data_IF_569931047533
#
_entry.id   IF_569931047533
#
_cell.length_a   1.000
_cell.length_b   1.000
_cell.length_c   1.000
_cell.angle_alpha   90.00
_cell.angle_beta   90.00
_cell.angle_gamma   90.00
#
_symmetry.space_group_name_H-M   'P 1'
#
loop_
_entity.id
_entity.type
_entity.pdbx_description
1 polymer ?
#
# COMPACT_ATOMS: atom_id res chain seq x y z
N UNK A 1 9.88 -22.04 -11.41
CA UNK A 1 9.00 -22.74 -9.96
C UNK A 1 9.89 -22.67 -8.80
N UNK A 2 10.97 -22.29 -8.43
CA UNK A 2 11.32 -22.26 -7.17
C UNK A 2 11.15 -20.88 -6.40
N UNK A 3 11.18 -19.80 -6.98
CA UNK A 3 10.26 -18.58 -6.48
C UNK A 3 9.07 -18.47 -6.04
N UNK A 4 8.35 -19.22 -6.78
CA UNK A 4 6.47 -19.02 -6.44
C UNK A 4 6.61 -20.40 -5.29
N UNK A 5 7.36 -21.08 -4.87
CA UNK A 5 8.02 -21.86 -3.54
C UNK A 5 7.62 -21.18 -2.54
N UNK A 6 9.22 -20.10 -2.83
CA UNK A 6 9.76 -19.17 -1.77
C UNK A 6 8.53 -17.97 -1.21
N UNK A 7 7.43 -17.53 -2.32
CA UNK A 7 6.60 -16.93 -2.24
C UNK A 7 4.98 -17.22 -1.09
N UNK A 8 5.44 -18.82 -1.40
CA UNK A 8 4.37 -19.50 -0.43
C UNK A 8 4.76 -18.78 0.98
N UNK A 9 4.04 -19.12 2.11
CA UNK A 9 3.80 -19.16 3.62
C UNK A 9 4.50 -20.19 4.04
N UNK A 10 5.33 -19.90 5.08
CA UNK A 10 6.48 -21.07 5.49
C UNK A 10 5.13 -22.33 6.20
N UNK A 11 4.33 -22.14 6.87
CA UNK A 11 3.18 -22.43 7.39
C UNK A 11 2.44 -23.69 6.91
N UNK A 12 2.31 -22.92 4.98
CA UNK A 12 1.37 -23.10 3.89
C UNK A 12 2.18 -24.00 3.17
N UNK A 13 3.77 -24.05 3.27
CA UNK A 13 4.69 -24.75 2.47
C UNK A 13 4.95 -25.56 3.11
N UNK A 14 5.29 -26.30 4.01
CA UNK A 14 5.26 -26.86 5.40
C UNK A 14 4.11 -28.04 5.12
N UNK A 15 3.01 -27.97 4.91
CA UNK A 15 1.83 -28.50 4.92
C UNK A 15 1.23 -28.77 3.31
N UNK A 16 1.50 -27.76 2.63
CA UNK A 16 0.65 -28.05 0.94
C UNK A 16 1.98 -27.60 0.18
N UNK A 17 3.00 -27.72 0.28
CA UNK A 17 4.44 -28.12 -0.69
C UNK A 17 4.65 -28.74 -1.60
N UNK A 18 4.64 -29.88 -1.08
CA UNK A 18 4.38 -30.90 -2.12
C UNK A 18 3.14 -31.30 -2.93
N UNK A 19 2.12 -31.22 -2.37
CA UNK A 19 0.99 -31.22 -2.93
C UNK A 19 0.59 -29.91 -4.47
N UNK A 20 0.70 -28.56 -3.61
CA UNK A 20 1.49 -27.69 -4.63
C UNK A 20 2.35 -27.89 -5.96
N UNK A 21 3.43 -28.63 -5.31
CA UNK A 21 4.43 -28.52 -6.60
C UNK A 21 3.99 -30.00 -7.29
N UNK A 22 3.34 -30.91 -6.92
CA UNK A 22 2.66 -31.64 -7.79
C UNK A 22 1.70 -31.01 -8.91
N UNK A 23 0.95 -30.17 -8.14
CA UNK A 23 -0.08 -29.56 -8.89
C UNK A 23 0.49 -28.54 -10.49
N UNK A 24 1.85 -28.11 -9.96
CA UNK A 24 2.93 -27.57 -11.12
C UNK A 24 3.35 -28.13 -12.19
N UNK A 25 3.81 -29.36 -11.54
CA UNK A 25 4.56 -30.05 -12.72
C UNK A 25 3.06 -31.21 -13.48
N UNK A 26 2.08 -31.22 -12.90
CA UNK A 26 0.94 -31.47 -13.77
C UNK A 26 0.32 -30.31 -14.64
N UNK A 27 0.28 -29.41 -14.75
CA UNK A 27 -0.29 -28.06 -15.30
C UNK A 27 -0.07 -26.91 -15.32
N UNK A 28 0.95 -26.41 -16.72
CA UNK A 28 1.37 -25.20 -16.85
C UNK A 28 0.76 -24.15 -16.32
N UNK A 29 0.86 -23.53 -14.91
CA UNK A 29 -0.15 -22.35 -14.17
C UNK A 29 0.27 -21.21 -15.76
N UNK A 30 -1.11 -20.57 -15.50
CA UNK A 30 -1.49 -19.23 -16.24
C UNK A 30 -0.83 -18.13 -15.12
N UNK A 31 -0.65 -17.37 -15.81
CA UNK A 31 -0.10 -16.08 -15.31
C UNK A 31 -1.17 -15.64 -14.24
N UNK A 32 -2.34 -15.65 -14.20
CA UNK A 32 -3.56 -15.44 -13.52
C UNK A 32 -3.42 -16.42 -12.04
N UNK A 33 -3.10 -17.81 -12.33
CA UNK A 33 -2.83 -18.51 -10.99
C UNK A 33 -1.60 -18.25 -10.46
N UNK A 34 -0.63 -17.53 -11.00
CA UNK A 34 0.69 -17.28 -10.69
C UNK A 34 0.51 -16.19 -9.52
N UNK A 35 -0.02 -15.06 -10.15
CA UNK A 35 -0.89 -13.85 -9.33
C UNK A 35 -1.27 -14.11 -8.32
N UNK A 36 -2.61 -14.92 -8.42
CA UNK A 36 -3.74 -15.38 -6.96
C UNK A 36 -2.37 -15.97 -6.06
N UNK A 37 -1.71 -16.70 -6.60
CA UNK A 37 -0.83 -17.21 -5.61
C UNK A 37 0.14 -16.59 -5.11
N UNK A 38 0.92 -15.66 -5.46
CA UNK A 38 1.51 -14.00 -5.20
C UNK A 38 0.36 -13.41 -4.07
N UNK A 39 -0.67 -13.43 -4.56
CA UNK A 39 -1.66 -12.26 -3.73
C UNK A 39 -2.13 -12.89 -2.20
N UNK A 40 -2.61 -13.91 -2.64
CA UNK A 40 -3.08 -15.08 -1.25
C UNK A 40 -1.76 -15.44 -0.08
N UNK A 41 -0.29 -15.63 -1.23
CA UNK A 41 0.78 -15.33 -0.11
C UNK A 41 1.25 -14.02 0.91
N UNK A 42 0.95 -12.77 0.01
CA UNK A 42 0.94 -11.52 0.54
C UNK A 42 0.18 -11.32 1.77
N UNK A 43 -1.39 -11.58 1.24
CA UNK A 43 -2.35 -11.64 2.15
C UNK A 43 -1.95 -12.11 3.35
N UNK A 44 -1.51 -13.44 3.36
CA UNK A 44 -1.24 -14.19 4.65
C UNK A 44 0.13 -13.74 5.42
N UNK A 45 1.23 -13.39 4.58
CA UNK A 45 2.10 -12.38 5.65
C UNK A 45 1.65 -11.25 6.39
N UNK A 46 1.04 -10.64 5.75
CA UNK A 46 0.30 -9.65 6.27
C UNK A 46 -0.94 -9.97 7.00
N UNK A 47 -1.52 -11.35 7.51
CA UNK A 47 -2.32 -11.68 8.40
C UNK A 47 -1.39 -11.93 9.81
N UNK A 48 -0.11 -12.68 9.08
CA UNK A 48 0.80 -12.87 10.24
C UNK A 48 1.70 -11.91 10.58
N UNK A 49 1.28 -10.15 10.14
CA UNK A 49 2.33 -9.07 10.44
C UNK A 49 2.00 -8.73 12.12
N UNK A 50 1.66 -9.49 12.58
CA UNK A 50 1.56 -9.35 14.76
C UNK A 50 0.45 -8.21 15.08
N UNK A 51 0.74 -7.63 15.81
CA UNK A 51 -0.33 -6.26 16.74
C UNK A 51 -0.87 -5.90 15.50
N UNK A 52 -2.17 -5.28 15.58
CA UNK A 52 -3.37 -4.40 14.61
C UNK A 52 -2.58 -3.42 14.19
N UNK A 53 -1.87 -2.54 14.83
CA UNK A 53 -1.21 -1.48 14.73
C UNK A 53 0.00 -1.67 13.54
N UNK A 54 0.59 -3.03 13.70
CA UNK A 54 1.62 -3.09 12.24
C UNK A 54 0.57 -3.31 11.22
N UNK A 55 -0.04 -4.19 10.89
CA UNK A 55 -1.55 -4.17 9.79
C UNK A 55 -1.99 -2.79 9.06
N UNK A 56 -2.16 -1.84 9.87
CA UNK A 56 -2.36 -0.35 9.76
C UNK A 56 -1.54 -0.02 9.68
N UNK A 57 -0.11 0.12 9.17
CA UNK A 57 1.17 0.37 8.27
C UNK A 57 1.38 -0.32 7.24
N UNK A 58 0.98 -1.39 6.62
CA UNK A 58 0.29 -2.19 5.83
C UNK A 58 -0.83 -1.69 4.83
N UNK A 59 -1.67 -1.56 5.84
CA UNK A 59 -2.88 -0.91 4.79
C UNK A 59 -2.95 0.37 4.69
N UNK A 60 -1.69 1.51 4.97
CA UNK A 60 -1.42 2.98 4.76
C UNK A 60 -0.78 2.50 3.43
N UNK A 61 0.19 1.54 3.35
CA UNK A 61 1.31 1.67 2.08
C UNK A 61 0.49 1.40 1.21
N UNK A 62 -0.60 0.25 1.35
CA UNK A 62 -1.63 0.35 -0.15
C UNK A 62 -2.50 1.32 -0.60
N UNK A 63 -2.98 2.31 0.55
CA UNK A 63 -3.58 3.30 0.40
C UNK A 63 -3.15 4.51 -0.04
N UNK A 64 -1.65 4.32 -0.21
CA UNK A 64 -0.98 5.46 -0.48
C UNK A 64 -0.86 5.30 -2.27
N UNK A 65 -0.57 4.22 -2.73
CA UNK A 65 -0.99 3.56 -3.72
C UNK A 65 -1.85 4.01 -4.26
N UNK A 66 -2.75 3.43 -3.61
CA UNK A 66 -4.49 3.75 -4.04
C UNK A 66 -4.87 5.57 -4.49
N UNK A 67 -4.53 6.30 -3.40
CA UNK A 67 -4.34 7.78 -3.08
C UNK A 67 -3.55 8.12 -4.27
N UNK A 68 -1.75 8.26 -4.73
CA UNK A 68 -1.23 8.33 -5.99
C UNK A 68 -2.67 8.06 -7.28
N UNK A 69 -2.80 6.82 -7.63
CA UNK A 69 -4.03 6.75 -8.50
C UNK A 69 -5.12 7.60 -8.53
N UNK A 70 -5.35 8.05 -7.23
CA UNK A 70 -6.72 8.76 -7.15
C UNK A 70 -6.21 10.43 -7.37
N UNK A 71 -5.10 11.07 -7.04
CA UNK A 71 -4.52 12.09 -7.51
C UNK A 71 -4.35 12.44 -8.91
N UNK A 72 -3.43 11.37 -9.03
CA UNK A 72 -3.95 11.16 -10.95
C UNK A 72 -5.25 11.40 -11.70
N UNK A 73 -6.18 10.56 -11.09
CA UNK A 73 -7.20 10.32 -11.85
C UNK A 73 -8.22 11.55 -11.52
N UNK A 74 -7.70 12.65 -10.17
CA UNK A 74 -8.52 13.95 -10.37
C UNK A 74 -7.41 15.05 -10.66
N UNK A 75 -6.62 15.11 -11.43
CA UNK A 75 -6.45 16.00 -12.94
C UNK A 75 -6.85 16.27 -13.72
N UNK A 76 -6.99 18.14 -13.30
CA UNK A 76 -8.06 18.88 -13.96
C UNK A 76 -9.76 18.37 -14.10
N UNK A 77 -10.24 17.92 -13.20
CA UNK A 77 -11.36 17.24 -12.60
C UNK A 77 -12.29 18.14 -13.03
N UNK A 78 -11.85 19.65 -12.37
CA UNK A 78 -12.60 20.49 -12.78
C UNK A 78 -12.93 21.22 -13.83
N UNK A 79 -12.24 21.15 -15.33
CA UNK A 79 -12.22 21.23 -16.10
C UNK A 79 -13.47 20.55 -17.59
N UNK A 80 -14.13 19.58 -16.75
CA UNK A 80 -14.84 18.53 -17.39
C UNK A 80 -16.27 18.78 -16.70
N UNK A 81 -16.64 20.23 -16.26
CA UNK A 81 -17.84 20.77 -15.20
C UNK A 81 -18.36 22.54 -15.61
N UNK A 82 -19.66 22.21 -16.33
CA UNK A 82 -19.80 23.33 -16.31
C UNK A 82 -20.13 24.28 -14.77
N UNK A 83 -19.93 25.49 -14.94
CA UNK A 83 -19.80 26.39 -14.15
C UNK A 83 -21.00 26.42 -13.15
N UNK A 84 -21.03 26.00 -12.14
CA UNK A 84 -22.16 25.96 -11.00
C UNK A 84 -22.76 24.41 -10.46
N UNK A 85 -21.58 23.25 -10.93
CA UNK A 85 -22.28 22.18 -10.82
C UNK A 85 -21.07 21.35 -9.60
N UNK A 86 -20.23 22.30 -9.35
CA UNK A 86 -18.83 21.86 -8.76
C UNK A 86 -19.05 21.61 -7.20
N UNK A 87 -20.03 21.60 -6.48
CA UNK A 87 -19.96 21.56 -5.09
C UNK A 87 -19.80 20.50 -4.56
N UNK A 88 -20.42 19.63 -5.25
CA UNK A 88 -20.31 18.23 -4.21
C UNK A 88 -18.76 17.39 -5.05
N UNK A 89 -18.55 17.14 -6.30
CA UNK A 89 -17.37 17.12 -6.14
C UNK A 89 -15.79 17.67 -5.35
N UNK A 90 -16.46 19.12 -5.63
CA UNK A 90 -15.43 19.38 -4.62
C UNK A 90 -15.32 19.14 -2.96
N UNK A 91 -16.48 19.59 -2.54
CA UNK A 91 -16.09 18.84 -0.83
C UNK A 91 -15.35 17.54 -0.65
N UNK A 92 -16.26 16.39 -1.77
CA UNK A 92 -15.65 15.06 -1.54
C UNK A 92 -14.18 15.41 -1.81
N UNK A 93 -13.85 16.01 -2.73
CA UNK A 93 -12.02 15.79 -3.02
C UNK A 93 -11.43 16.60 -1.93
N UNK A 94 -11.92 17.61 -1.57
CA UNK A 94 -11.24 18.35 -0.11
C UNK A 94 -11.45 17.44 1.08
N UNK A 95 -12.31 16.50 1.64
CA UNK A 95 -12.32 15.79 2.51
C UNK A 95 -11.58 14.83 2.06
N UNK A 96 -11.20 13.80 1.12
CA UNK A 96 -10.01 13.50 0.68
C UNK A 96 -8.86 14.09 1.32
N UNK A 97 -8.14 15.14 0.93
CA UNK A 97 -7.27 15.90 0.86
C UNK A 97 -7.34 16.64 2.54
N UNK A 98 -7.89 16.69 3.30
CA UNK A 98 -8.03 16.86 4.61
C UNK A 98 -7.76 15.56 5.68
N UNK A 99 -8.83 14.73 5.35
CA UNK A 99 -8.52 13.55 5.80
C UNK A 99 -7.22 12.56 5.55
N UNK A 100 -5.92 12.86 4.34
CA UNK A 100 -4.88 12.51 3.68
C UNK A 100 -3.75 13.15 5.04
N UNK A 101 -4.12 14.36 5.04
CA UNK A 101 -3.01 15.17 5.68
C UNK A 101 -3.26 14.87 7.42
N UNK A 102 -4.62 14.51 7.85
CA UNK A 102 -4.37 14.16 9.36
C UNK A 102 -4.09 12.64 9.43
N UNK A 103 -4.59 12.04 8.12
CA UNK A 103 -3.50 10.59 8.40
C UNK A 103 -1.93 10.22 8.34
N UNK A 104 -1.33 11.19 7.09
CA UNK A 104 -0.11 11.73 7.34
C UNK A 104 0.64 12.06 8.20
N UNK A 105 -0.07 12.80 9.42
CA UNK A 105 0.65 13.74 10.41
C UNK A 105 0.75 12.70 11.72
N UNK A 106 -0.64 11.55 11.71
CA UNK A 106 -0.70 10.18 12.55
C UNK A 106 0.46 9.68 12.77
N UNK A 107 0.60 8.77 11.21
CA UNK A 107 1.95 7.97 11.23
C UNK A 107 3.04 8.80 11.15
N UNK A 108 3.60 10.08 10.66
CA UNK A 108 4.36 11.04 11.23
C UNK A 108 5.03 10.93 12.65
N UNK A 109 3.77 11.08 13.37
CA UNK A 109 4.04 11.26 15.01
C UNK A 109 4.25 10.24 15.31
N UNK A 110 4.07 8.78 15.04
CA UNK A 110 3.97 7.59 15.01
C UNK A 110 5.33 7.06 14.88
N UNK A 111 6.04 7.75 13.74
CA UNK A 111 7.40 7.27 13.33
C UNK A 111 8.09 8.23 14.71
N UNK A 112 7.99 9.39 14.82
CA UNK A 112 8.87 10.27 15.52
C UNK A 112 9.01 9.58 16.87
N UNK A 113 7.54 9.15 17.77
CA UNK A 113 7.91 8.31 18.83
C UNK A 113 8.60 7.11 19.02
N UNK A 114 8.64 6.39 17.99
CA UNK A 114 9.40 4.89 17.72
C UNK A 114 10.97 5.59 17.96
N UNK A 115 10.94 6.56 17.18
CA UNK A 115 12.38 6.98 16.49
C UNK A 115 13.78 6.60 17.63
N UNK A 116 13.12 7.33 18.69
CA UNK A 116 14.32 7.03 19.89
C UNK A 116 14.86 5.62 20.46
N UNK A 117 13.79 4.62 20.74
CA UNK A 117 13.94 3.76 20.68
C UNK A 117 14.23 2.40 19.64
N UNK A 118 14.07 2.73 18.27
CA UNK A 118 14.30 2.62 17.15
C UNK A 118 16.16 2.26 17.06
N UNK A 119 16.48 3.61 17.03
CA UNK A 119 18.33 4.11 17.08
C UNK A 119 18.80 3.49 18.35
N UNK A 120 17.88 3.37 19.62
CA UNK A 120 18.30 2.25 20.39
C UNK A 120 18.92 0.71 20.60
N UNK A 121 17.94 1.01 19.65
CA UNK A 121 17.94 -1.07 19.14
C UNK A 121 18.89 -1.27 17.80
N UNK A 122 18.98 0.01 16.83
CA UNK A 122 20.32 0.05 16.00
C UNK A 122 21.68 -0.16 16.69
N UNK A 123 21.77 0.52 17.54
CA UNK A 123 23.10 0.75 18.80
C UNK A 123 23.30 -0.29 19.28
N UNK A 124 22.40 -1.37 19.45
CA UNK A 124 22.77 -2.68 20.38
C UNK A 124 22.61 -3.86 19.07
N UNK A 125 22.67 -3.66 17.71
CA UNK A 125 23.35 -4.22 16.76
C UNK A 125 22.20 -4.66 16.10
N UNK A 126 21.30 -4.22 16.54
CA UNK A 126 19.63 -4.59 15.53
C UNK A 126 19.88 -4.49 13.83
N UNK A 127 21.47 -3.98 13.47
CA UNK A 127 21.04 -3.12 12.11
C UNK A 127 20.97 -4.59 11.38
N UNK A 128 21.72 -5.60 11.27
CA UNK A 128 22.41 -6.99 10.91
C UNK A 128 20.59 -7.73 10.04
N UNK A 129 19.84 -7.18 11.21
CA UNK A 129 18.37 -7.75 10.98
C UNK A 129 17.80 -6.80 9.84
N UNK A 130 18.23 -5.57 9.51
CA UNK A 130 17.42 -4.24 9.25
C UNK A 130 17.96 -4.15 7.56
N UNK A 131 19.65 -4.40 6.91
CA UNK A 131 20.24 -4.00 6.58
C UNK A 131 19.93 -4.31 4.87
N UNK A 132 19.27 -5.82 4.91
CA UNK A 132 18.31 -6.11 3.61
C UNK A 132 17.67 -5.46 3.22
N UNK A 133 16.16 -5.23 4.10
CA UNK A 133 15.07 -4.27 3.72
C UNK A 133 15.46 -2.93 3.65
N UNK A 134 16.33 -2.79 4.31
CA UNK A 134 16.65 -1.13 3.88
C UNK A 134 17.20 -0.47 2.94
N UNK A 135 18.15 -1.97 2.45
CA UNK A 135 18.66 -1.76 0.99
C UNK A 135 18.18 -1.94 -0.22
N UNK A 136 16.95 -2.54 -0.14
CA UNK A 136 15.71 -3.32 -0.98
C UNK A 136 15.13 -1.78 -1.07
N UNK A 137 14.68 -1.18 0.15
CA UNK A 137 14.10 0.11 -0.44
C UNK A 137 14.88 1.30 -0.57
N UNK A 138 16.21 1.57 -0.40
CA UNK A 138 16.99 2.47 -0.74
C UNK A 138 17.34 2.26 -2.43
N UNK A 139 17.56 0.81 -2.88
CA UNK A 139 17.60 0.41 -4.07
C UNK A 139 16.15 0.93 -5.32
N UNK A 140 15.40 0.54 -4.85
CA UNK A 140 13.80 0.95 -5.03
C UNK A 140 13.79 2.66 -5.22
N UNK A 141 14.13 3.64 -4.36
CA UNK A 141 14.00 4.93 -4.37
C UNK A 141 15.11 5.17 -5.49
N UNK A 142 15.84 4.75 -5.36
CA UNK A 142 17.25 5.02 -6.43
C UNK A 142 16.47 5.21 -7.70
N UNK A 143 16.16 3.59 -7.99
CA UNK A 143 16.04 3.49 -9.54
C UNK A 143 14.55 4.13 -9.97
N UNK A 144 13.35 4.41 -8.84
CA UNK A 144 12.59 5.41 -9.28
C UNK A 144 12.77 6.99 -9.56
N UNK A 145 13.99 7.52 -8.56
CA UNK A 145 14.51 8.84 -8.55
C UNK A 145 15.07 8.63 -10.39
N UNK A 146 16.26 7.65 -10.95
CA UNK A 146 16.46 7.78 -11.82
C UNK A 146 15.66 8.08 -12.78
N UNK A 147 14.90 7.35 -12.88
CA UNK A 147 13.16 7.05 -13.98
C UNK A 147 13.03 8.64 -14.07
N UNK A 148 13.00 9.34 -13.04
CA UNK A 148 11.96 10.80 -13.48
C UNK A 148 13.60 11.31 -13.96
N UNK A 149 14.45 11.53 -13.81
CA UNK A 149 15.64 11.97 -14.32
C UNK A 149 15.67 11.68 -15.75
N UNK A 150 15.01 10.44 -16.52
CA UNK A 150 15.10 10.06 -17.76
C UNK A 150 13.88 10.18 -18.14
N UNK A 151 12.85 10.77 -17.69
CA UNK A 151 10.98 11.17 -18.21
C UNK A 151 11.14 11.81 -19.51
N UNK A 152 12.30 12.71 -19.88
CA UNK A 152 11.81 13.57 -21.32
C UNK A 152 12.41 13.12 -22.25
N UNK A 153 12.21 11.48 -22.31
CA UNK A 153 12.54 10.91 -24.08
C UNK A 153 11.75 10.30 -24.43
N UNK A 154 11.97 9.91 -25.76
CA UNK A 154 11.31 9.02 -27.24
C UNK A 154 10.39 7.55 -26.11
N UNK A 155 10.39 7.07 -24.94
CA UNK A 155 10.44 6.37 -23.69
C UNK A 155 9.93 6.68 -22.71
N UNK A 156 8.82 7.87 -22.57
CA UNK A 156 8.18 7.90 -21.54
C UNK A 156 7.37 6.90 -21.21
N UNK A 157 6.47 6.09 -21.64
CA UNK A 157 5.79 4.92 -21.23
C UNK A 157 6.33 4.16 -20.18
N UNK A 158 7.70 3.57 -21.14
CA UNK A 158 8.42 2.32 -20.35
C UNK A 158 8.90 2.88 -18.90
N UNK A 159 9.51 4.23 -19.00
CA UNK A 159 10.06 5.15 -18.18
C UNK A 159 9.23 5.07 -16.86
N UNK A 160 8.20 5.32 -17.14
CA UNK A 160 6.55 5.90 -16.34
C UNK A 160 6.52 4.60 -15.89
N UNK A 161 7.00 3.18 -16.35
CA UNK A 161 6.32 1.85 -15.63
C UNK A 161 7.39 1.89 -14.77
N UNK A 162 8.35 1.80 -15.38
CA UNK A 162 9.98 1.26 -14.37
C UNK A 162 9.50 2.20 -13.11
N UNK A 163 9.43 3.67 -13.01
CA UNK A 163 9.30 4.78 -11.85
C UNK A 163 7.68 4.21 -11.12
N UNK A 164 7.10 3.47 -11.88
CA UNK A 164 5.73 3.46 -10.57
C UNK A 164 6.14 1.77 -10.21
N UNK A 165 6.56 0.97 -10.67
CA UNK A 165 6.85 -0.42 -10.00
C UNK A 165 8.09 -0.08 -9.33
N UNK A 166 8.97 0.78 -9.06
CA UNK A 166 10.11 0.70 -8.44
C UNK A 166 9.64 1.54 -6.89
N UNK A 167 8.95 2.86 -7.34
CA UNK A 167 8.27 3.12 -6.13
C UNK A 167 7.27 2.47 -5.07
N UNK A 168 6.76 1.41 -5.94
CA UNK A 168 5.69 0.65 -5.46
C UNK A 168 6.65 -0.22 -4.46
N UNK A 169 7.31 -0.91 -4.98
CA UNK A 169 8.13 -1.37 -4.26
C UNK A 169 9.29 -0.89 -3.34
N UNK A 170 10.00 -0.09 -3.43
CA UNK A 170 10.56 1.05 -2.34
C UNK A 170 9.26 0.80 -1.12
N UNK A 171 8.35 1.87 -1.38
CA UNK A 171 7.06 1.79 -0.73
C UNK A 171 7.36 0.36 0.26
N UNK A 172 7.04 -0.71 -0.54
CA UNK A 172 6.57 -1.99 0.59
C UNK A 172 7.75 -2.13 1.32
N UNK A 173 8.81 -1.94 0.52
CA UNK A 173 10.34 -2.64 1.18
C UNK A 173 10.52 -1.74 2.50
N UNK A 174 10.04 -0.57 2.35
CA UNK A 174 10.11 0.37 3.41
C UNK A 174 9.30 0.21 4.77
N UNK A 175 8.14 -0.37 4.45
CA UNK A 175 7.35 -0.92 5.09
C UNK A 175 7.42 -2.31 5.93
N UNK A 176 7.91 -2.69 5.02
CA UNK A 176 8.30 -4.38 5.69
C UNK A 176 9.63 -4.13 6.83
N UNK A 177 10.76 -2.99 6.38
CA UNK A 177 12.08 -2.71 7.53
C UNK A 177 11.27 -2.19 8.48
N UNK A 178 9.91 -0.76 8.62
CA UNK A 178 9.48 -0.72 9.56
C UNK A 178 8.67 -1.53 10.59
N UNK A 179 7.97 -2.15 10.09
CA UNK A 179 7.06 -3.23 10.41
C UNK A 179 8.23 -4.55 11.40
N UNK A 180 9.31 -4.63 10.77
CA UNK A 180 10.31 -5.74 11.22
C UNK A 180 10.99 -4.66 12.51
N UNK A 181 11.06 -3.37 12.57
CA UNK A 181 11.49 -2.98 13.45
C UNK A 181 10.68 -3.01 14.48
N UNK A 182 9.55 -2.47 13.97
CA UNK A 182 8.45 -1.86 15.32
C UNK A 182 8.46 -3.33 16.25
N UNK A 183 8.08 -4.41 15.81
CA UNK A 183 7.93 -5.81 16.59
C UNK A 183 9.01 -5.82 17.61
N UNK A 184 10.45 -5.22 17.16
CA UNK A 184 10.97 -5.16 18.81
C UNK A 184 11.06 -4.36 19.69
N UNK A 185 9.95 -3.36 19.80
CA UNK A 185 9.55 -2.34 20.26
C UNK A 185 8.73 -2.82 21.05
N UNK A 186 8.64 -2.58 22.48
CA UNK A 186 7.65 -2.63 22.99
C UNK A 186 5.92 -1.91 22.61
N UNK A 187 5.41 -2.44 22.94
CA UNK A 187 3.79 -2.03 22.61
C UNK A 187 3.40 -1.13 23.39
N UNK A 188 3.12 0.46 23.07
CA UNK A 188 2.98 1.61 23.61
C UNK A 188 1.24 1.34 22.93
N UNK A 189 0.00 1.69 24.08
CA UNK A 189 -1.29 2.22 23.99
C UNK A 189 -1.26 3.45 23.02
N UNK A 190 -0.46 4.14 23.01
CA UNK A 190 -0.22 5.71 21.82
C UNK A 190 -0.44 5.19 20.82
N UNK A 191 0.60 4.02 19.97
CA UNK A 191 0.90 3.39 18.63
C UNK A 191 -0.65 2.99 18.53
N UNK A 192 -1.60 2.19 19.39
CA UNK A 192 -3.39 2.14 18.82
C UNK A 192 -4.18 3.02 18.73
N UNK A 193 -3.41 3.97 19.55
CA UNK A 193 -5.14 5.52 19.41
C UNK A 193 -4.45 6.04 17.99
N UNK A 194 -2.81 5.85 17.73
CA UNK A 194 -2.46 6.46 16.69
C UNK A 194 -3.34 5.66 15.55
N UNK A 195 -3.00 4.35 15.38
CA UNK A 195 -3.52 3.25 14.33
C UNK A 195 -5.01 3.37 14.49
N UNK A 196 -6.02 3.79 15.51
CA UNK A 196 -7.13 3.74 15.19
C UNK A 196 -7.67 5.21 14.41
N UNK A 197 -6.79 6.02 14.30
CA UNK A 197 -7.04 7.33 13.94
C UNK A 197 -6.56 7.52 12.12
N UNK A 198 -5.46 6.68 12.10
CA UNK A 198 -5.16 6.53 10.49
C UNK A 198 -6.32 5.70 9.94
N UNK A 199 -6.60 4.76 10.48
CA UNK A 199 -8.10 3.54 10.26
C UNK A 199 -8.85 3.95 9.85
N UNK A 200 -9.81 5.20 10.76
CA UNK A 200 -10.79 6.35 10.46
C UNK A 200 -10.42 7.17 9.25
N UNK A 201 -9.48 7.80 9.29
CA UNK A 201 -8.86 8.63 8.09
C UNK A 201 -9.25 7.61 6.52
N UNK A 202 -8.65 6.52 6.80
CA UNK A 202 -8.61 5.74 5.71
C UNK A 202 -9.93 5.51 5.38
N UNK A 203 -10.87 5.15 6.12
CA UNK A 203 -12.56 4.89 6.00
C UNK A 203 -12.87 6.22 5.13
N UNK A 204 -12.75 7.59 5.54
CA UNK A 204 -13.31 8.86 5.73
C UNK A 204 -12.99 9.02 4.39
N UNK A 205 -11.53 8.64 3.67
CA UNK A 205 -10.99 9.32 2.56
C UNK A 205 -11.52 8.28 1.50
N UNK A 206 -12.29 6.48 1.49
CA UNK A 206 -12.52 5.20 0.94
C UNK A 206 -14.01 6.51 0.31
N UNK A 207 -14.90 6.55 1.67
CA UNK A 207 -15.83 6.83 1.38
C UNK A 207 -16.29 8.66 0.12
N UNK A 208 -15.39 9.06 0.52
CA UNK A 208 -15.22 10.64 -0.15
C UNK A 208 -14.79 10.31 -1.45
N UNK A 209 -13.80 9.77 -1.78
CA UNK A 209 -13.09 8.91 -2.90
C UNK A 209 -14.30 8.32 -3.84
N UNK A 210 -14.94 7.90 -3.14
CA UNK A 210 -16.38 6.41 -4.01
C UNK A 210 -17.45 8.00 -4.45
N UNK A 211 -17.76 9.07 -3.24
CA UNK A 211 -18.53 9.87 -3.65
C UNK A 211 -17.98 10.88 -4.75
N UNK A 212 -17.15 11.25 -4.83
CA UNK A 212 -16.21 12.02 -5.99
C UNK A 212 -16.42 11.55 -7.07
N UNK A 213 -15.83 10.41 -7.62
CA UNK A 213 -16.33 9.00 -8.66
C UNK A 213 -17.02 9.15 -8.76
N UNK A 214 -18.72 8.98 -8.00
CA UNK A 214 -20.05 8.75 -8.67
C UNK A 214 -20.40 10.20 -9.53
N UNK A 215 -19.71 11.33 -8.45
CA UNK A 215 -20.35 12.48 -9.25
C UNK A 215 -19.73 12.72 -10.66
N UNK A 216 -18.52 12.50 -10.58
CA UNK A 216 -17.98 12.69 -11.60
C UNK A 216 -18.46 11.81 -13.19
N UNK A 217 -18.56 10.34 -12.71
CA UNK A 217 -18.86 9.34 -13.38
C UNK A 217 -20.20 9.30 -14.19
N UNK A 218 -21.47 10.18 -13.17
CA UNK A 218 -22.43 10.35 -13.37
C UNK A 218 -22.83 11.69 -14.53
N UNK A 219 -21.39 13.03 -14.69
CA UNK A 219 -21.57 14.00 -15.31
C UNK A 219 -20.67 13.94 -16.79
N UNK A 220 -19.67 13.21 -16.42
CA UNK A 220 -18.50 12.48 -17.59
C UNK A 220 -18.33 11.17 -17.24
N UNK A 221 -18.91 10.02 -17.94
CA UNK A 221 -18.73 8.73 -17.65
C UNK A 221 -17.30 8.63 -18.35
N UNK A 222 -17.15 9.60 -19.31
CA UNK A 222 -15.47 9.01 -20.05
C UNK A 222 -14.47 9.63 -19.94
N UNK A 223 -14.40 10.55 -18.55
CA UNK A 223 -13.16 11.06 -17.79
C UNK A 223 -12.52 9.94 -16.79
N UNK A 224 -13.41 8.97 -16.25
CA UNK A 224 -13.02 7.64 -15.38
C UNK A 224 -13.07 6.57 -16.24
N UNK A 225 -11.97 6.27 -16.33
CA UNK A 225 -11.63 5.13 -16.78
C UNK A 225 -12.01 3.56 -15.83
N UNK A 226 -12.51 2.55 -16.58
CA UNK A 226 -12.95 1.10 -16.10
C UNK A 226 -11.63 0.81 -14.83
N UNK A 227 -10.62 0.65 -15.72
CA UNK A 227 -9.19 0.49 -14.85
C UNK A 227 -8.74 1.27 -14.14
N UNK A 228 -9.09 2.82 -14.12
CA UNK A 228 -8.48 3.34 -12.94
C UNK A 228 -9.49 3.16 -11.53
N UNK A 229 -10.64 3.57 -12.18
CA UNK A 229 -11.84 3.08 -10.60
C UNK A 229 -10.88 1.89 -10.02
N UNK A 230 -11.17 0.55 -11.05
CA UNK A 230 -10.48 -0.71 -10.56
C UNK A 230 -9.38 -1.01 -10.04
N UNK A 231 -8.52 0.21 -10.33
CA UNK A 231 -7.12 -0.14 -9.59
C UNK A 231 -7.22 0.72 -8.14
N UNK A 232 -7.85 2.07 -8.26
CA UNK A 232 -7.56 3.05 -7.07
C UNK A 232 -8.64 2.38 -5.70
N UNK A 233 -9.99 1.84 -6.80
CA UNK A 233 -10.93 1.04 -5.64
C UNK A 233 -10.21 -0.19 -4.87
N UNK A 234 -9.34 -0.83 -5.42
CA UNK A 234 -8.72 -2.10 -5.47
C UNK A 234 -7.61 -1.83 -4.07
N UNK A 235 -6.46 -0.97 -4.59
CA UNK A 235 -5.67 -0.54 -3.48
C UNK A 235 -6.30 0.15 -2.14
N UNK A 236 -7.54 0.88 -2.63
CA UNK A 236 -7.96 1.81 -1.37
C UNK A 236 -8.54 0.59 -0.35
N UNK A 237 -9.19 0.17 -0.83
CA UNK A 237 -10.78 -0.79 0.02
C UNK A 237 -9.48 -2.16 0.68
N UNK A 238 -8.43 -2.78 -0.10
CA UNK A 238 -7.69 -3.47 0.38
C UNK A 238 -6.91 -2.91 1.63
N UNK A 239 -6.19 -1.66 1.45
CA UNK A 239 -6.10 -0.67 2.65
C UNK A 239 -6.76 -1.06 3.76
N UNK A 240 -7.98 -0.59 3.95
CA UNK A 240 -8.87 -0.38 4.67
C UNK A 240 -9.45 -1.94 5.31
N UNK A 241 -9.53 -2.81 4.44
CA UNK A 241 -9.52 -4.55 4.94
C UNK A 241 -8.97 -4.51 6.00
N UNK A 242 -7.23 -4.23 5.69
CA UNK A 242 -6.26 -4.84 6.30
C UNK A 242 -5.99 -4.14 7.90
N UNK A 243 -6.35 -2.59 7.69
CA UNK A 243 -6.38 -1.70 9.11
C UNK A 243 -7.82 -2.40 9.64
N UNK A 244 -8.95 -2.80 9.64
CA UNK A 244 -10.02 -2.62 10.02
C UNK A 244 -10.07 -4.53 10.41
N UNK A 245 -9.37 -5.52 9.73
CA UNK A 245 -9.44 -6.62 10.45
C UNK A 245 -9.03 -6.88 11.91
N UNK A 246 -9.86 -7.02 12.69
CA UNK A 246 -9.35 -7.30 13.99
C UNK A 246 -8.54 -8.78 14.03
N UNK A 247 -7.43 -8.38 15.10
CA UNK A 247 -6.75 -9.38 15.34
C UNK A 247 -8.01 -10.32 16.31
N UNK A 248 -8.21 -11.91 15.84
CA UNK A 248 -8.77 -13.24 16.65
C UNK A 248 -7.67 -13.16 18.20
N UNK A 249 -7.79 -12.44 18.97
CA UNK A 249 -6.63 -13.06 20.39
C UNK A 249 -7.02 -14.84 19.95
N UNK A 250 -6.15 -15.43 19.85
CA UNK A 250 -5.77 -16.78 19.92
C UNK A 250 -5.83 -17.11 21.80
#
# INVERSE_FOLDING_TARGET
MRLLLRMYPRRWRDRYGDELLALLEAEPLTWRARANVVAAGLVERTRGSGPGHLRVLWGWAFFVVGGMAFQKTSEHWQGVFPSGHLATPTVAFDTVQVAAVIGSAAVLAGVALALPAFVRDLRRGGWTALRRPLLAAASGTIVAAASLLVLSHDHALAVGVVFVLSAIFALFASTHAAVAAARRLPSQRVYSVLATGVTLTMVVMVGAATAWFAAVTVRSPSFVGATQLAVTGAFMLTGVALAVTRTRTA
#
